data_IF_400983612179
#
_entry.id   IF_400983612179
#
_cell.length_a   1.000
_cell.length_b   1.000
_cell.length_c   1.000
_cell.angle_alpha   90.00
_cell.angle_beta   90.00
_cell.angle_gamma   90.00
#
_symmetry.space_group_name_H-M   'P 1'
#
loop_
_entity.id
_entity.type
_entity.pdbx_description
1 polymer ?
#
# COMPACT_ATOMS: atom_id res chain seq x y z
N UNK A 1 7.52 21.40 -18.71
CA UNK A 1 6.79 19.99 -18.05
C UNK A 1 6.03 21.23 -17.51
N UNK A 2 4.52 21.31 -17.33
CA UNK A 2 3.41 22.13 -16.80
C UNK A 2 3.88 22.13 -15.56
N UNK A 3 4.16 22.94 -14.19
CA UNK A 3 4.45 22.86 -12.86
C UNK A 3 3.30 22.13 -12.31
N UNK A 4 3.39 21.08 -11.50
CA UNK A 4 2.34 20.63 -11.33
C UNK A 4 2.16 20.91 -9.69
N UNK A 5 0.62 20.70 -9.27
CA UNK A 5 0.65 21.75 -7.97
C UNK A 5 0.74 21.06 -6.76
N UNK A 6 1.12 21.70 -5.78
CA UNK A 6 1.71 21.61 -4.18
C UNK A 6 0.30 20.75 -3.71
N UNK A 7 0.61 19.73 -2.75
CA UNK A 7 -0.35 19.03 -2.05
C UNK A 7 -1.08 20.45 -0.72
N UNK A 8 -2.28 20.33 -1.58
CA UNK A 8 -3.41 21.64 -0.05
C UNK A 8 -2.94 21.27 0.83
N UNK A 9 -2.57 22.41 2.06
CA UNK A 9 -2.30 22.17 3.42
C UNK A 9 -2.62 21.64 4.50
N UNK A 10 -4.18 22.37 3.83
CA UNK A 10 -5.58 21.12 4.80
C UNK A 10 -5.26 19.62 4.42
N UNK A 11 -5.46 18.97 3.36
CA UNK A 11 -4.78 17.97 2.65
C UNK A 11 -3.67 17.32 3.56
N UNK A 12 -2.45 18.10 3.82
CA UNK A 12 -1.03 17.71 4.23
C UNK A 12 -1.52 17.15 6.30
N UNK A 13 -2.30 18.04 6.86
CA UNK A 13 -2.33 18.41 8.08
C UNK A 13 -3.30 16.97 8.24
N UNK A 14 -4.45 16.61 7.37
CA UNK A 14 -5.53 15.55 7.81
C UNK A 14 -4.21 14.33 7.48
N UNK A 15 -3.56 14.44 6.54
CA UNK A 15 -2.62 12.79 6.12
C UNK A 15 -1.90 12.74 7.79
N UNK A 16 -1.47 13.59 8.54
CA UNK A 16 -1.02 14.10 9.64
C UNK A 16 -1.44 13.65 11.19
N UNK A 17 -2.62 14.04 11.04
CA UNK A 17 -3.43 13.44 11.71
C UNK A 17 -3.80 11.82 11.59
N UNK A 18 -3.85 11.37 10.62
CA UNK A 18 -4.01 10.30 10.45
C UNK A 18 -3.73 9.21 10.57
N UNK A 19 -2.03 9.36 10.65
CA UNK A 19 -0.72 8.60 10.12
C UNK A 19 0.21 8.55 11.79
N UNK A 20 -0.64 9.55 12.20
CA UNK A 20 0.02 9.53 14.18
C UNK A 20 -0.53 8.84 14.44
N UNK A 21 -1.71 8.03 14.32
CA UNK A 21 -2.44 6.56 15.11
C UNK A 21 -1.83 5.31 14.27
N UNK A 22 -1.03 4.71 14.63
CA UNK A 22 -0.92 3.67 14.05
C UNK A 22 -1.57 2.65 13.49
N UNK A 23 -2.94 2.49 13.60
CA UNK A 23 -3.70 1.73 13.54
C UNK A 23 -4.86 2.15 11.87
N UNK A 24 -4.45 3.97 11.62
CA UNK A 24 -5.16 4.55 11.10
C UNK A 24 -4.02 4.38 9.62
N UNK A 25 -2.81 4.21 9.76
CA UNK A 25 -1.79 4.57 8.67
C UNK A 25 -1.62 3.76 7.22
N UNK A 26 -2.85 2.33 7.28
CA UNK A 26 -2.66 2.21 5.81
C UNK A 26 -4.51 1.92 5.53
N UNK A 27 -5.58 1.75 6.23
CA UNK A 27 -7.02 1.88 6.16
C UNK A 27 -7.58 2.98 5.81
N UNK A 28 -8.16 3.14 4.70
CA UNK A 28 -8.88 4.16 4.18
C UNK A 28 -10.08 4.37 4.59
N UNK A 29 -10.76 5.70 5.25
CA UNK A 29 -12.05 6.30 5.73
C UNK A 29 -12.35 6.38 6.99
N UNK A 30 -13.33 7.10 7.43
CA UNK A 30 -13.61 7.49 8.52
C UNK A 30 -14.61 6.52 9.12
N UNK A 31 -14.85 5.10 8.23
CA UNK A 31 -15.97 4.28 9.08
C UNK A 31 -15.47 2.99 9.00
N UNK A 32 -14.07 3.01 9.28
CA UNK A 32 -13.21 1.63 9.30
C UNK A 32 -13.35 1.41 10.84
N UNK A 33 -14.36 0.21 11.46
CA UNK A 33 -14.78 -0.02 12.78
C UNK A 33 -13.35 -0.25 13.34
N UNK A 34 -12.34 0.04 14.05
CA UNK A 34 -11.25 -0.52 14.46
C UNK A 34 -11.88 -1.41 15.97
N UNK A 35 -12.21 -2.64 15.57
CA UNK A 35 -11.81 -3.45 16.85
C UNK A 35 -10.77 -4.01 17.49
N UNK A 36 -10.83 -3.32 18.85
CA UNK A 36 -9.77 -3.86 19.48
C UNK A 36 -9.76 -5.51 19.96
N UNK A 37 -9.12 -6.46 19.55
CA UNK A 37 -9.13 -7.93 19.89
C UNK A 37 -8.03 -8.70 20.09
N UNK A 38 -7.18 -8.17 21.03
CA UNK A 38 -6.41 -9.13 21.67
C UNK A 38 -6.87 -10.56 22.45
N UNK A 39 -8.35 -10.74 21.99
CA UNK A 39 -9.04 -11.99 22.36
C UNK A 39 -9.29 -12.93 21.41
N UNK A 40 -8.38 -13.77 21.77
CA UNK A 40 -7.75 -15.06 20.40
C UNK A 40 -9.56 -16.02 20.18
N UNK A 41 -10.84 -15.77 21.12
CA UNK A 41 -11.88 -16.49 20.37
C UNK A 41 -12.29 -15.11 19.25
N UNK A 42 -12.27 -14.08 19.50
CA UNK A 42 -12.96 -13.36 18.05
C UNK A 42 -12.52 -13.25 17.32
N UNK A 43 -10.47 -13.26 17.15
CA UNK A 43 -9.53 -14.01 16.23
C UNK A 43 -10.20 -15.12 15.35
N UNK A 44 -10.21 -16.01 16.31
CA UNK A 44 -10.47 -17.79 15.99
C UNK A 44 -11.79 -17.73 15.26
N UNK A 45 -12.82 -16.69 16.20
CA UNK A 45 -14.11 -16.70 15.39
C UNK A 45 -13.85 -16.36 13.84
N UNK A 46 -13.45 -15.04 13.56
CA UNK A 46 -13.19 -14.20 12.35
C UNK A 46 -12.35 -14.87 11.15
N UNK A 47 -11.48 -15.77 11.55
CA UNK A 47 -10.23 -16.70 10.66
C UNK A 47 -11.73 -17.96 10.40
N UNK A 48 -12.44 -18.62 11.10
CA UNK A 48 -13.23 -19.55 10.96
C UNK A 48 -14.44 -18.99 9.80
N UNK A 49 -15.41 -17.77 10.35
CA UNK A 49 -16.11 -17.48 9.56
C UNK A 49 -16.00 -17.37 7.87
N UNK A 50 -14.83 -17.05 7.79
CA UNK A 50 -14.21 -16.95 6.05
C UNK A 50 -14.27 -18.52 4.80
N UNK A 51 -13.93 -19.03 6.05
CA UNK A 51 -14.23 -21.01 6.11
C UNK A 51 -15.57 -21.67 5.87
N UNK A 52 -15.62 -21.56 4.21
CA UNK A 52 -16.60 -22.70 4.05
C UNK A 52 -16.07 -23.90 4.55
N UNK A 53 -16.97 -24.30 4.76
CA UNK A 53 -16.89 -25.99 5.55
C UNK A 53 -16.53 -26.43 4.53
N UNK A 54 -15.54 -27.31 3.90
CA UNK A 54 -15.34 -27.96 2.76
C UNK A 54 -15.47 -29.99 3.52
N UNK A 55 -15.74 -29.94 5.08
CA UNK A 55 -15.96 -30.68 5.77
C UNK A 55 -15.14 -31.53 5.99
N UNK A 56 -13.60 -31.39 5.60
CA UNK A 56 -12.34 -32.21 5.94
C UNK A 56 -12.01 -32.02 7.73
N UNK A 57 -12.69 -30.86 8.41
CA UNK A 57 -12.51 -30.99 9.75
C UNK A 57 -11.28 -31.11 10.13
N UNK A 58 -10.29 -30.24 9.57
CA UNK A 58 -8.75 -30.04 9.82
C UNK A 58 -9.06 -28.79 11.35
N UNK A 59 -7.33 -29.15 11.75
CA UNK A 59 -7.03 -27.74 12.84
C UNK A 59 -7.63 -26.38 12.13
N UNK A 60 -7.72 -25.61 13.46
CA UNK A 60 -8.03 -23.91 13.33
C UNK A 60 -7.01 -23.55 12.56
N UNK A 61 -6.90 -22.61 12.03
CA UNK A 61 -5.80 -21.76 11.69
C UNK A 61 -4.98 -20.85 12.02
N UNK A 62 -5.78 -20.72 13.43
CA UNK A 62 -5.06 -19.67 14.11
C UNK A 62 -4.05 -20.60 14.91
N UNK A 63 -4.66 -21.70 15.44
CA UNK A 63 -3.84 -22.28 16.27
C UNK A 63 -2.72 -22.92 15.40
N UNK A 64 -3.16 -23.27 14.50
CA UNK A 64 -1.99 -24.05 13.08
C UNK A 64 -0.44 -22.37 13.51
N UNK A 65 -1.37 -21.32 13.09
CA UNK A 65 -0.20 -20.24 13.42
C UNK A 65 0.49 -20.10 14.69
N UNK A 66 -0.56 -20.29 15.70
CA UNK A 66 0.06 -20.20 17.44
C UNK A 66 1.27 -21.24 17.58
N UNK A 67 0.77 -22.62 16.94
CA UNK A 67 1.88 -23.58 16.84
C UNK A 67 3.12 -23.49 16.14
N UNK A 68 3.01 -22.94 14.66
CA UNK A 68 4.30 -22.65 14.16
C UNK A 68 5.20 -21.34 14.44
N UNK A 69 3.99 -20.45 15.03
CA UNK A 69 5.36 -18.93 15.92
C UNK A 69 6.25 -19.71 17.40
N UNK A 70 5.13 -20.75 17.94
CA UNK A 70 6.03 -21.25 18.72
C UNK A 70 7.09 -22.37 19.07
N UNK A 71 6.71 -23.21 17.88
CA UNK A 71 8.27 -23.31 16.72
C UNK A 71 9.01 -23.14 16.78
N UNK A 72 9.08 -21.79 16.59
CA UNK A 72 10.17 -21.01 16.28
C UNK A 72 10.41 -19.90 17.83
N UNK A 73 9.86 -20.46 18.75
CA UNK A 73 10.23 -19.33 19.52
C UNK A 73 9.79 -18.01 19.30
N UNK A 74 8.98 -17.68 18.89
CA UNK A 74 8.06 -16.39 19.33
C UNK A 74 6.48 -16.72 19.64
N UNK A 75 6.52 -15.46 20.06
CA UNK A 75 5.32 -15.36 20.73
C UNK A 75 3.85 -14.64 19.71
N UNK A 76 2.75 -15.26 19.25
CA UNK A 76 1.79 -14.33 18.48
C UNK A 76 1.66 -12.79 18.81
N UNK A 77 1.86 -11.93 17.92
CA UNK A 77 1.52 -10.35 17.82
C UNK A 77 0.24 -10.49 18.29
N UNK A 78 0.57 -9.07 18.76
CA UNK A 78 -1.04 -8.53 18.91
C UNK A 78 -2.22 -8.23 17.37
N UNK A 79 -3.55 -8.73 17.33
CA UNK A 79 -3.86 -9.11 15.92
C UNK A 79 -4.90 -7.80 16.03
N UNK A 80 -5.49 -6.94 15.02
CA UNK A 80 -6.24 -5.92 15.27
C UNK A 80 -7.40 -6.57 14.15
N UNK A 81 -8.51 -6.07 14.34
CA UNK A 81 -9.47 -6.92 13.42
C UNK A 81 -10.31 -5.11 12.82
N UNK A 82 -10.56 -5.04 11.62
CA UNK A 82 -10.93 -3.75 10.87
C UNK A 82 -12.20 -4.33 10.19
N UNK A 83 -13.14 -3.60 10.47
CA UNK A 83 -14.45 -3.73 9.22
C UNK A 83 -14.66 -2.63 8.71
N UNK A 84 -14.28 -2.56 7.40
CA UNK A 84 -14.85 -1.50 6.66
C UNK A 84 -16.14 -0.70 6.57
N UNK A 85 -16.25 -0.09 5.43
CA UNK A 85 -18.26 0.64 5.59
C UNK A 85 -18.71 -0.68 4.49
N UNK A 86 -17.99 -1.29 3.92
CA UNK A 86 -18.92 -2.50 2.93
C UNK A 86 -18.96 -4.28 3.66
N UNK A 87 -18.41 -3.92 4.89
CA UNK A 87 -18.19 -5.40 6.08
C UNK A 87 -16.96 -6.08 5.40
N UNK A 88 -16.52 -5.65 4.45
CA UNK A 88 -15.11 -5.92 4.22
C UNK A 88 -14.33 -6.40 5.42
N UNK A 89 -13.77 -7.45 5.83
CA UNK A 89 -13.08 -7.66 7.17
C UNK A 89 -11.54 -8.31 7.26
N UNK A 90 -10.86 -7.28 8.13
CA UNK A 90 -8.86 -7.56 7.65
C UNK A 90 -8.96 -7.69 9.04
N UNK A 91 -7.71 -8.90 9.11
CA UNK A 91 -6.67 -8.91 10.32
C UNK A 91 -5.65 -8.59 10.33
N UNK A 92 -5.16 -7.32 11.43
CA UNK A 92 -3.63 -6.87 10.43
C UNK A 92 -2.55 -7.13 12.20
N UNK A 93 -1.45 -7.39 11.73
CA UNK A 93 -0.72 -7.72 13.08
C UNK A 93 -0.06 -6.50 13.33
N UNK A 94 -0.18 -5.02 12.53
CA UNK A 94 0.45 -4.12 12.62
C UNK A 94 1.14 -3.57 13.93
N UNK A 95 2.05 -3.38 14.62
CA UNK A 95 2.63 -3.52 15.70
C UNK A 95 2.24 -1.79 16.25
N UNK A 96 1.51 -1.32 17.03
CA UNK A 96 1.22 0.22 17.36
C UNK A 96 2.49 0.47 17.97
N UNK A 97 3.52 0.00 18.35
CA UNK A 97 4.85 0.23 18.67
C UNK A 97 5.79 0.77 17.17
N UNK A 98 5.09 0.03 16.25
CA UNK A 98 5.78 1.01 14.98
C UNK A 98 5.92 1.91 14.90
N UNK A 99 7.09 2.72 15.16
CA UNK A 99 7.08 4.11 14.62
C UNK A 99 6.72 4.26 13.27
N UNK A 100 6.10 5.57 12.78
CA UNK A 100 6.28 6.06 11.47
C UNK A 100 7.53 6.07 10.73
N UNK A 101 7.64 5.59 9.81
CA UNK A 101 8.82 5.82 8.70
C UNK A 101 8.98 7.64 8.91
N UNK A 102 10.61 8.02 9.00
CA UNK A 102 11.54 9.20 9.37
C UNK A 102 10.93 10.13 7.35
N UNK A 103 10.44 10.66 7.63
CA UNK A 103 10.63 11.51 5.97
C UNK A 103 11.70 11.13 5.51
N UNK A 104 11.97 11.32 3.94
CA UNK A 104 13.05 10.54 2.90
C UNK A 104 13.96 12.01 3.47
N UNK A 105 15.20 11.41 3.17
CA UNK A 105 16.49 12.09 3.69
C UNK A 105 16.00 12.89 1.91
N UNK A 106 17.08 14.53 1.95
CA UNK A 106 17.55 14.96 0.44
C UNK A 106 18.01 14.33 -0.16
N UNK A 107 18.84 12.89 0.55
CA UNK A 107 19.97 12.05 -0.15
C UNK A 107 19.24 10.77 -0.63
N UNK A 108 18.06 10.43 0.05
CA UNK A 108 17.04 9.52 -0.51
C UNK A 108 16.36 10.17 -1.98
N UNK A 109 15.71 11.29 -1.68
CA UNK A 109 15.13 11.87 -2.88
C UNK A 109 15.68 12.02 -3.50
N UNK A 110 16.69 12.64 -4.06
CA UNK A 110 18.27 13.02 -5.09
C UNK A 110 18.44 11.29 -5.48
N UNK A 111 18.50 10.73 -5.15
CA UNK A 111 18.90 9.38 -5.19
C UNK A 111 17.74 8.77 -6.17
N UNK A 112 16.45 8.91 -5.87
CA UNK A 112 15.05 8.95 -6.34
C UNK A 112 15.20 9.39 -7.88
N UNK A 113 15.42 10.75 -7.93
CA UNK A 113 15.65 11.85 -8.83
C UNK A 113 16.73 11.36 -10.14
N UNK A 114 17.54 10.86 -9.31
CA UNK A 114 18.84 10.37 -10.29
C UNK A 114 18.35 9.35 -10.81
N UNK A 115 17.73 8.21 -10.32
CA UNK A 115 17.25 6.88 -11.01
C UNK A 115 16.27 6.67 -11.86
N UNK A 116 15.36 8.33 -11.97
CA UNK A 116 14.39 8.67 -12.77
C UNK A 116 14.92 9.48 -13.84
N UNK A 117 15.81 10.58 -13.44
CA UNK A 117 16.45 11.12 -14.46
C UNK A 117 15.81 12.62 -14.57
N UNK A 118 15.02 12.93 -13.86
CA UNK A 118 14.39 14.09 -14.00
C UNK A 118 14.37 14.90 -12.24
N UNK A 119 14.19 16.08 -11.89
CA UNK A 119 13.52 16.36 -10.49
C UNK A 119 12.45 16.03 -10.25
N UNK A 120 12.10 15.32 -8.79
CA UNK A 120 10.80 14.83 -8.46
C UNK A 120 9.47 16.27 -8.43
N UNK A 121 8.94 16.18 -8.86
CA UNK A 121 7.47 17.12 -8.40
C UNK A 121 7.16 17.64 -7.26
N UNK A 122 7.06 18.67 -6.95
CA UNK A 122 6.83 19.35 -5.47
C UNK A 122 5.57 18.65 -4.79
N UNK A 123 4.43 17.99 -5.08
CA UNK A 123 3.57 16.94 -4.62
C UNK A 123 4.01 15.51 -3.89
N UNK A 124 4.80 15.01 -5.07
CA UNK A 124 5.44 13.90 -4.35
C UNK A 124 7.05 14.39 -3.41
N UNK A 125 7.28 15.70 -3.33
CA UNK A 125 8.43 15.69 -2.33
C UNK A 125 7.44 15.99 -1.12
N UNK A 126 6.64 16.49 -1.04
CA UNK A 126 5.22 16.94 0.61
C UNK A 126 5.28 15.36 0.99
N UNK A 127 4.65 14.55 -0.15
CA UNK A 127 4.58 13.46 0.38
C UNK A 127 5.39 12.83 0.81
N UNK A 128 6.46 12.74 0.29
CA UNK A 128 7.93 11.92 1.25
C UNK A 128 8.31 12.68 2.65
N UNK A 129 7.92 14.27 2.06
CA UNK A 129 8.08 15.03 3.35
C UNK A 129 7.57 14.58 4.77
N UNK A 130 6.31 13.64 4.82
CA UNK A 130 5.27 13.34 5.73
C UNK A 130 5.93 12.29 6.24
N UNK A 131 6.50 10.88 5.45
CA UNK A 131 6.96 9.88 5.91
C UNK A 131 7.53 9.31 4.56
N UNK A 132 8.76 8.46 4.66
CA UNK A 132 8.97 7.69 3.36
C UNK A 132 8.40 6.13 3.70
N UNK A 133 7.04 6.36 3.56
CA UNK A 133 6.07 5.04 2.93
C UNK A 133 5.95 4.60 4.12
N UNK A 134 5.21 3.23 3.88
CA UNK A 134 4.07 2.63 5.00
C UNK A 134 3.06 2.65 5.40
N UNK A 135 2.69 3.91 5.00
CA UNK A 135 1.23 4.47 5.34
C UNK A 135 0.32 4.84 3.90
N UNK A 136 -0.90 5.15 3.67
CA UNK A 136 -1.57 5.45 2.90
C UNK A 136 -2.23 4.27 2.01
N UNK A 137 -2.65 4.12 0.85
CA UNK A 137 -3.01 3.61 0.01
C UNK A 137 -2.26 2.26 -0.41
N UNK A 138 -2.88 1.46 -1.17
CA UNK A 138 -2.37 0.03 -1.07
C UNK A 138 -2.04 -0.76 -0.12
N UNK A 139 -1.79 -2.35 -0.30
CA UNK A 139 -1.27 -3.62 -0.05
C UNK A 139 -0.49 -4.08 -0.28
N UNK A 140 0.41 -4.34 0.85
CA UNK A 140 1.35 -5.11 0.70
C UNK A 140 1.46 -6.43 1.24
N UNK A 141 1.69 -7.81 0.40
CA UNK A 141 1.54 -8.71 1.28
C UNK A 141 2.93 -9.71 1.53
N UNK A 142 4.04 -8.97 1.05
CA UNK A 142 5.04 -9.46 1.06
C UNK A 142 5.47 -8.80 2.87
N UNK A 143 6.18 -9.94 3.26
CA UNK A 143 7.13 -9.54 5.13
C UNK A 143 8.15 -8.85 4.40
N UNK A 144 7.89 -7.68 5.46
CA UNK A 144 9.50 -6.59 5.47
C UNK A 144 8.59 -5.44 4.67
N UNK A 145 7.65 -5.32 3.78
CA UNK A 145 7.02 -4.23 3.25
C UNK A 145 5.68 -3.88 3.46
N UNK A 146 5.79 -2.72 4.35
CA UNK A 146 4.86 -2.54 5.26
C UNK A 146 3.44 -2.15 4.11
N UNK A 147 2.38 -2.75 4.34
CA UNK A 147 1.08 -1.75 3.37
C UNK A 147 1.37 -0.20 3.42
N UNK A 148 0.84 -0.30 2.03
CA UNK A 148 0.44 1.27 1.94
C UNK A 148 1.51 1.87 0.77
N UNK A 149 1.81 3.11 0.78
CA UNK A 149 3.08 3.89 -0.10
C UNK A 149 4.13 3.22 -0.28
N UNK A 150 4.99 3.20 -1.59
CA UNK A 150 6.51 2.58 -1.19
C UNK A 150 7.16 4.23 -0.95
N UNK A 151 8.34 3.27 -0.23
CA UNK A 151 9.33 4.22 0.20
C UNK A 151 9.87 4.65 -0.56
N UNK A 152 10.69 5.49 -0.79
CA UNK A 152 11.82 6.12 -1.50
C UNK A 152 12.32 4.99 -2.43
N UNK A 153 13.32 4.10 -1.43
CA UNK A 153 14.01 2.78 -1.63
C UNK A 153 13.60 1.87 -2.35
N UNK A 154 11.82 1.58 -1.93
CA UNK A 154 10.96 0.52 -2.53
C UNK A 154 10.82 0.99 -3.84
N UNK A 155 11.05 2.35 -4.13
CA UNK A 155 10.43 2.46 -5.92
C UNK A 155 10.97 2.67 -6.37
N UNK A 156 12.53 2.78 -6.14
CA UNK A 156 13.88 2.79 -6.80
C UNK A 156 14.01 1.05 -7.19
N UNK A 157 13.89 0.21 -6.45
CA UNK A 157 14.00 -1.22 -6.42
C UNK A 157 13.04 -1.52 -7.43
N UNK A 158 11.62 -1.02 -6.91
CA UNK A 158 10.41 -1.11 -7.45
C UNK A 158 10.64 -0.99 -9.26
N UNK A 159 11.25 0.42 -9.69
CA UNK A 159 11.43 0.68 -10.84
C UNK A 159 12.32 -0.45 -11.50
N UNK A 160 13.37 -0.66 -11.21
CA UNK A 160 14.39 -1.84 -11.43
C UNK A 160 14.01 -3.16 -11.89
N UNK A 161 12.86 -3.46 -11.05
CA UNK A 161 12.13 -4.89 -11.33
C UNK A 161 11.25 -4.49 -12.52
N UNK A 162 10.52 -3.62 -12.64
CA UNK A 162 9.34 -3.48 -13.64
C UNK A 162 9.98 -3.00 -15.07
N UNK A 163 11.25 -2.51 -14.97
CA UNK A 163 12.22 -2.11 -16.40
C UNK A 163 12.67 -3.52 -16.77
N UNK A 164 13.04 -4.49 -15.44
CA UNK A 164 13.75 -5.66 -15.81
C UNK A 164 12.56 -6.99 -16.44
N UNK A 165 11.44 -6.36 -16.06
CA UNK A 165 10.17 -7.87 -16.28
C UNK A 165 9.39 -7.16 -16.98
N UNK A 166 9.18 -5.75 -17.30
CA UNK A 166 8.05 -5.44 -17.81
C UNK A 166 6.52 -5.29 -17.02
N UNK A 167 5.88 -4.81 -17.77
CA UNK A 167 4.34 -4.58 -16.72
C UNK A 167 3.48 -5.78 -16.60
N UNK A 168 4.12 -7.38 -17.72
CA UNK A 168 3.31 -8.34 -17.55
C UNK A 168 3.99 -9.52 -16.80
N UNK A 169 5.27 -8.81 -15.96
CA UNK A 169 6.31 -9.62 -15.21
C UNK A 169 6.74 -10.52 -16.40
N UNK A 170 6.96 -10.94 -17.09
CA UNK A 170 6.91 -11.56 -18.35
C UNK A 170 8.08 -11.39 -19.71
N UNK A 171 8.07 -9.99 -19.11
CA UNK A 171 9.45 -9.26 -20.37
C UNK A 171 8.85 -9.03 -21.89
N UNK A 172 7.34 -8.87 -22.10
CA UNK A 172 6.86 -8.31 -23.58
C UNK A 172 6.53 -6.67 -23.52
N UNK A 173 6.13 -6.49 -22.49
CA UNK A 173 6.08 -4.76 -22.55
C UNK A 173 6.76 -4.01 -21.84
N UNK A 174 7.12 -2.85 -22.03
CA UNK A 174 8.18 -2.37 -21.75
C UNK A 174 7.68 -0.91 -20.18
N UNK A 175 8.21 -0.63 -19.46
CA UNK A 175 7.70 0.01 -18.35
C UNK A 175 7.81 1.73 -18.49
N UNK A 176 7.00 2.30 -18.50
CA UNK A 176 7.15 3.92 -19.40
C UNK A 176 7.55 4.76 -18.43
N UNK A 177 9.08 5.31 -18.58
CA UNK A 177 9.53 5.61 -17.86
C UNK A 177 9.56 7.02 -17.53
N UNK A 178 7.88 7.02 -17.26
CA UNK A 178 7.62 8.52 -16.75
C UNK A 178 6.94 8.39 -15.46
N UNK A 179 6.22 6.95 -15.37
CA UNK A 179 5.64 6.32 -14.34
C UNK A 179 6.63 6.02 -13.59
N UNK A 180 6.23 6.74 -12.20
CA UNK A 180 6.80 6.18 -10.57
C UNK A 180 5.79 5.03 -9.92
N UNK A 181 5.93 4.25 -9.26
CA UNK A 181 5.28 3.11 -9.01
C UNK A 181 5.16 3.59 -7.40
N UNK A 182 3.79 3.75 -7.04
CA UNK A 182 3.30 4.39 -5.71
C UNK A 182 3.11 3.43 -4.72
N UNK A 183 2.34 2.35 -5.20
CA UNK A 183 2.29 1.04 -4.41
C UNK A 183 3.00 -0.36 -5.09
N UNK A 184 2.94 -1.09 -4.09
CA UNK A 184 3.35 -2.39 -4.66
C UNK A 184 1.87 -3.53 -5.07
N UNK A 185 2.37 -4.56 -6.01
CA UNK A 185 1.24 -5.34 -6.50
C UNK A 185 -0.31 -5.37 -6.51
N UNK A 186 -0.66 -5.22 -5.18
CA UNK A 186 -2.41 -5.44 -5.11
C UNK A 186 -2.67 -4.27 -5.15
N UNK A 187 -3.60 -3.60 -6.38
CA UNK A 187 -3.89 -2.30 -6.55
C UNK A 187 -2.87 -1.48 -6.41
N UNK A 188 -2.26 -1.83 -7.82
CA UNK A 188 -0.57 -1.65 -8.06
C UNK A 188 -1.20 0.49 -8.55
N UNK A 189 -0.77 1.47 -8.53
CA UNK A 189 -0.54 2.51 -8.63
C UNK A 189 0.54 3.68 -9.03
N UNK A 190 0.73 4.09 -10.12
CA UNK A 190 1.85 4.77 -10.55
C UNK A 190 1.94 6.13 -10.53
N UNK A 191 2.11 6.85 -10.16
CA UNK A 191 2.31 8.54 -10.19
C UNK A 191 3.04 9.09 -11.85
N UNK A 192 2.40 9.68 -12.86
CA UNK A 192 2.54 10.40 -13.81
C UNK A 192 3.44 11.63 -13.61
N UNK A 193 4.92 11.53 -14.03
CA UNK A 193 5.66 12.30 -14.02
C UNK A 193 5.45 13.85 -15.02
N UNK A 194 4.88 13.39 -16.11
CA UNK A 194 4.41 14.20 -17.09
C UNK A 194 3.20 15.34 -17.31
N UNK A 195 2.06 14.21 -16.47
CA UNK A 195 0.74 14.52 -16.39
C UNK A 195 0.15 14.93 -14.40
N UNK A 196 0.42 14.39 -13.69
CA UNK A 196 0.19 14.45 -12.49
C UNK A 196 -0.29 13.93 -12.20
N UNK A 197 -1.09 12.84 -12.92
CA UNK A 197 -2.29 11.75 -12.58
C UNK A 197 -1.41 10.39 -12.32
N UNK A 198 -2.48 10.13 -11.27
CA UNK A 198 -2.57 8.62 -10.90
C UNK A 198 -2.90 7.64 -11.45
N UNK A 199 -2.24 6.71 -12.32
CA UNK A 199 -2.82 5.52 -13.06
C UNK A 199 -2.67 4.36 -11.98
N UNK A 200 -3.55 3.09 -12.60
CA UNK A 200 -4.09 2.23 -12.09
C UNK A 200 -3.37 1.38 -13.35
N UNK A 201 -2.97 0.02 -12.59
CA UNK A 201 -2.82 -1.26 -14.27
C UNK A 201 -3.10 -2.51 -13.27
N UNK A 202 -3.55 -3.42 -14.30
CA UNK A 202 -4.49 -4.96 -14.06
C UNK A 202 -2.83 -5.28 -13.97
N UNK A 203 -2.44 -5.98 -12.95
CA UNK A 203 -1.43 -6.70 -12.89
C UNK A 203 -1.41 -8.07 -13.14
N UNK A 204 -2.45 -8.51 -13.60
CA UNK A 204 -2.82 -9.90 -14.01
C UNK A 204 -3.11 -9.74 -15.43
N UNK A 205 -2.93 -8.34 -16.64
CA UNK A 205 -3.87 -8.17 -17.43
C UNK A 205 -2.92 -9.15 -18.74
N UNK A 206 -2.11 -10.42 -18.72
CA UNK A 206 -1.77 -11.02 -18.97
C UNK A 206 -2.50 -12.57 -18.99
N UNK A 207 -3.10 -12.84 -17.80
CA UNK A 207 -4.47 -13.72 -17.11
C UNK A 207 -5.80 -13.36 -18.16
N UNK A 208 -5.87 -12.28 -19.06
CA UNK A 208 -6.89 -11.35 -18.99
C UNK A 208 -7.10 -10.79 -20.59
N UNK A 209 -6.30 -11.91 -21.42
CA UNK A 209 -6.24 -11.71 -22.98
C UNK A 209 -6.03 -9.74 -23.07
N UNK A 210 -6.09 -8.72 -22.12
CA UNK A 210 -5.69 -7.56 -22.34
C UNK A 210 -4.48 -7.18 -23.00
N UNK A 211 -4.63 -6.18 -23.89
CA UNK A 211 -3.75 -5.39 -24.43
C UNK A 211 -2.77 -4.40 -22.95
N UNK A 212 -1.69 -4.10 -23.30
CA UNK A 212 -0.91 -3.31 -22.62
C UNK A 212 -1.65 -1.83 -21.68
N UNK A 213 -2.38 -1.50 -23.29
CA UNK A 213 -3.31 -0.01 -23.05
C UNK A 213 -4.55 0.03 -22.87
N UNK A 214 -4.95 -1.53 -22.60
CA UNK A 214 -6.38 -1.52 -21.75
C UNK A 214 -5.88 -2.09 -20.47
N UNK A 215 -5.05 -2.24 -20.14
CA UNK A 215 -4.42 -2.63 -18.35
C UNK A 215 -4.25 -1.52 -17.75
N UNK A 216 -4.35 -0.02 -18.24
CA UNK A 216 -3.63 1.08 -17.60
C UNK A 216 -4.89 1.40 -18.20
N UNK A 217 -5.17 2.48 -16.75
CA UNK A 217 -6.21 3.88 -16.74
C UNK A 217 -5.56 4.51 -15.77
N UNK A 218 -6.26 5.88 -16.36
CA UNK A 218 -6.15 7.28 -14.93
C UNK A 218 -7.38 6.47 -14.00
N UNK A 219 -6.35 6.56 -12.42
CA UNK A 219 -7.56 6.37 -11.38
C UNK A 219 -8.01 8.03 -10.87
N UNK A 220 -6.90 8.71 -10.79
CA UNK A 220 -6.98 9.53 -10.40
C UNK A 220 -6.08 10.97 -11.05
N UNK A 221 -7.10 12.28 -10.91
CA UNK A 221 -6.70 13.58 -12.05
C UNK A 221 -5.56 13.86 -10.84
N UNK A 222 -5.20 13.83 -10.03
CA UNK A 222 -3.57 14.02 -9.01
C UNK A 222 -3.15 13.33 -7.99
N UNK A 223 -2.16 12.93 -7.57
CA UNK A 223 -1.97 13.14 -6.74
C UNK A 223 -2.64 13.16 -5.24
N UNK A 224 -3.09 14.42 -5.06
CA UNK A 224 -4.03 15.41 -4.22
C UNK A 224 -5.53 14.56 -4.02
N UNK A 225 -5.73 14.46 -5.49
CA UNK A 225 -6.99 13.46 -5.31
C UNK A 225 -6.97 12.37 -4.88
N UNK A 226 -5.65 11.55 -5.18
CA UNK A 226 -5.69 9.72 -4.67
C UNK A 226 -5.32 9.63 -3.51
N UNK A 227 -4.68 10.71 -2.63
CA UNK A 227 -4.65 10.94 -1.28
C UNK A 227 -5.68 11.29 -0.22
N UNK A 228 -6.71 11.99 -1.14
CA UNK A 228 -8.12 12.72 -0.09
C UNK A 228 -8.48 11.74 -0.32
N UNK A 229 -9.08 10.33 -2.10
CA UNK A 229 -10.17 9.50 -1.75
C UNK A 229 -9.55 8.18 -1.03
N UNK A 230 -8.74 8.10 -0.55
CA UNK A 230 -7.84 7.22 0.58
C UNK A 230 -8.53 7.64 1.97
N UNK A 231 -7.69 9.13 2.32
CA UNK A 231 -8.71 9.94 3.37
C UNK A 231 -10.27 9.70 3.63
N UNK A 232 -11.02 9.74 2.90
CA UNK A 232 -12.30 9.72 3.15
C UNK A 232 -13.54 8.21 2.87
N UNK A 233 -12.68 7.75 2.30
CA UNK A 233 -13.09 6.39 1.84
C UNK A 233 -14.61 6.01 1.79
N UNK A 234 -14.80 5.43 0.54
CA UNK A 234 -16.04 4.93 -0.19
C UNK A 234 -15.53 3.28 0.12
#
# INVERSE_FOLDING_TARGET
>A
MPAMPSLPQALIEMLEDRIADPRRRQFGGEKTVHGHTSDPDAIRKFMSEGRQDDGTGGPDPFDLIRQQMANWGQSMPEMFLSTDANGNRSASSSNPDTPLARPASKADLAALEKRIGRPLPEDLRQMFGIADGGWGPGFSHTEGHGPGLNSVRGMISELDDLERRGPDYCGEGVWPMHFVPLTENFGPAAYDLDTGQVWQWDEHYYDHDKTVAEAWSVSHASLADFLSDWLMGE
#
